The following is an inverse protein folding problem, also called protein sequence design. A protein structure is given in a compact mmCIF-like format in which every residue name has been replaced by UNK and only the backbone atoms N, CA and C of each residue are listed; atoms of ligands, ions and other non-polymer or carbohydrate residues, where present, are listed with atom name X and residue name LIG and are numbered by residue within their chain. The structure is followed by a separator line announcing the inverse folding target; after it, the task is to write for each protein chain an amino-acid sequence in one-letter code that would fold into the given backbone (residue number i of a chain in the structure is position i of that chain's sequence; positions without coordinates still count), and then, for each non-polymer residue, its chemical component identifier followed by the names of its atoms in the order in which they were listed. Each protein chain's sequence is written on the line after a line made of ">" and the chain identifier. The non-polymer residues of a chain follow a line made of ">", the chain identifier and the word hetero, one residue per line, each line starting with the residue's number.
data_IF_225688093186
#
_entry.id   IF_225688093186
#
_cell.length_a   1.000
_cell.length_b   1.000
_cell.length_c   1.000
_cell.angle_alpha   90.00
_cell.angle_beta   90.00
_cell.angle_gamma   90.00
#
_symmetry.space_group_name_H-M   'P 1'
#
loop_
_entity.id
_entity.type
_entity.pdbx_description
1 polymer ?
#
# COMPACT_ATOMS: atom_id res chain seq x y z
N UNK A 1 -6.28 29.83 -5.73
CA UNK A 1 -6.68 29.20 -5.13
C UNK A 1 -5.90 27.90 -4.52
N UNK A 2 -5.64 28.17 -3.19
CA UNK A 2 -4.91 27.03 -2.22
C UNK A 2 -4.90 25.77 -3.14
N UNK A 3 -4.04 25.30 -3.64
CA UNK A 3 -4.12 23.81 -3.92
C UNK A 3 -3.10 23.54 -3.20
N UNK A 4 -3.38 23.35 -1.37
CA UNK A 4 -3.07 22.62 -0.35
C UNK A 4 -3.03 21.08 -0.43
N UNK A 5 -2.32 20.12 -1.31
CA UNK A 5 -2.45 19.00 -1.31
C UNK A 5 -2.81 18.51 -0.13
N UNK A 6 -4.26 18.31 0.18
CA UNK A 6 -4.60 17.54 1.66
C UNK A 6 -3.47 16.14 1.74
N UNK A 7 -2.98 15.91 2.46
CA UNK A 7 -2.67 14.85 2.58
C UNK A 7 -3.60 14.10 3.35
N UNK A 8 -4.60 13.10 3.12
CA UNK A 8 -5.33 12.40 3.74
C UNK A 8 -4.69 11.71 5.18
N UNK A 9 -5.15 11.61 5.78
CA UNK A 9 -4.46 11.05 7.05
C UNK A 9 -4.33 9.47 6.73
N UNK A 10 -3.41 8.77 7.26
CA UNK A 10 -3.42 7.29 6.87
C UNK A 10 -4.52 6.43 7.72
N UNK A 11 -5.25 6.17 7.04
CA UNK A 11 -6.67 5.35 7.27
C UNK A 11 -6.25 4.20 7.75
N UNK A 12 -7.28 3.73 9.11
CA UNK A 12 -7.27 2.35 9.86
C UNK A 12 -6.91 1.12 9.13
N UNK A 13 -7.14 0.87 7.69
CA UNK A 13 -6.71 0.22 6.83
C UNK A 13 -4.91 -0.01 6.69
N UNK A 14 -4.53 1.33 6.00
CA UNK A 14 -2.88 1.72 6.39
C UNK A 14 -2.28 1.26 6.93
N UNK A 15 -3.04 1.16 7.79
CA UNK A 15 -2.08 1.19 9.55
C UNK A 15 -1.76 -0.41 9.89
N UNK A 16 -3.03 -0.99 9.25
CA UNK A 16 -3.22 -2.60 9.49
C UNK A 16 -2.74 -3.27 8.70
N UNK A 17 -2.77 -2.47 7.25
CA UNK A 17 -1.38 -3.13 6.19
C UNK A 17 -0.08 -3.18 6.66
N UNK A 18 0.15 -2.05 7.00
CA UNK A 18 1.91 -1.51 7.73
C UNK A 18 2.13 -2.80 8.83
N UNK A 19 1.64 -3.07 9.92
CA UNK A 19 1.40 -3.54 10.68
C UNK A 19 1.33 -5.04 10.35
N UNK A 20 0.90 -5.71 9.50
CA UNK A 20 0.78 -7.02 8.62
C UNK A 20 2.04 -7.27 8.12
N UNK A 21 2.58 -6.23 7.46
CA UNK A 21 3.74 -6.49 6.65
C UNK A 21 5.00 -6.11 7.62
N UNK A 22 4.74 -5.64 8.73
CA UNK A 22 6.06 -5.56 9.74
C UNK A 22 5.85 -6.42 10.61
N UNK A 23 4.97 -7.64 11.07
CA UNK A 23 4.72 -8.59 11.55
C UNK A 23 6.00 -10.08 10.58
N UNK A 24 5.10 -9.53 8.88
CA UNK A 24 5.75 -10.87 8.66
C UNK A 24 7.21 -10.98 7.92
N UNK A 25 7.86 -9.46 8.05
CA UNK A 25 8.71 -9.08 8.27
C UNK A 25 9.94 -9.87 9.26
N UNK A 26 9.21 -9.40 10.64
CA UNK A 26 9.48 -9.46 11.60
C UNK A 26 10.25 -11.65 11.59
N UNK A 27 8.74 -11.87 11.43
CA UNK A 27 9.02 -13.51 11.24
C UNK A 27 9.79 -14.16 9.94
N UNK A 28 10.67 -13.49 8.98
CA UNK A 28 11.22 -13.71 8.41
C UNK A 28 12.52 -13.38 8.97
N UNK A 29 12.58 -12.49 9.58
CA UNK A 29 13.90 -12.04 10.23
C UNK A 29 14.23 -13.38 11.54
N UNK A 30 13.47 -13.20 12.08
CA UNK A 30 13.14 -14.22 13.52
C UNK A 30 13.61 -15.41 13.09
N UNK A 31 13.08 -16.35 11.79
CA UNK A 31 13.36 -17.92 11.05
C UNK A 31 15.01 -17.58 11.11
N UNK A 32 15.30 -18.29 11.91
CA UNK A 32 17.27 -18.31 11.23
C UNK A 32 17.31 -19.33 10.89
N UNK A 33 17.10 -20.70 11.12
CA UNK A 33 17.10 -21.83 11.20
C UNK A 33 16.36 -22.59 9.72
N UNK A 34 15.62 -21.89 9.09
CA UNK A 34 15.49 -22.42 8.08
C UNK A 34 15.38 -21.85 6.34
N UNK A 35 16.02 -21.05 6.46
CA UNK A 35 16.34 -20.00 5.12
C UNK A 35 17.61 -19.23 5.03
N UNK A 36 18.22 -19.57 4.35
CA UNK A 36 19.96 -19.33 3.77
C UNK A 36 19.28 -17.46 4.18
N UNK A 37 20.86 -16.74 4.05
CA UNK A 37 20.47 -15.13 3.71
C UNK A 37 19.65 -15.12 2.73
N UNK A 38 20.45 -15.33 1.43
CA UNK A 38 19.71 -14.43 0.68
C UNK A 38 18.51 -15.02 0.36
N UNK A 39 17.95 -16.20 0.51
CA UNK A 39 16.79 -16.40 0.04
C UNK A 39 15.32 -15.42 1.32
N UNK A 40 16.12 -15.17 2.34
CA UNK A 40 15.73 -14.47 3.50
C UNK A 40 15.43 -13.36 3.13
N UNK A 41 16.25 -12.85 2.04
CA UNK A 41 16.44 -11.62 1.42
C UNK A 41 15.31 -11.07 0.24
N UNK A 42 15.28 -12.37 -0.56
CA UNK A 42 14.61 -12.26 -1.47
C UNK A 42 12.94 -12.65 -1.37
N UNK A 43 12.84 -13.25 -0.01
CA UNK A 43 11.58 -13.31 0.52
C UNK A 43 10.79 -12.11 0.81
N UNK A 44 11.97 -11.23 1.78
CA UNK A 44 11.39 -9.96 2.45
C UNK A 44 11.05 -9.19 1.21
N UNK A 45 12.23 -9.05 0.18
CA UNK A 45 12.28 -8.19 -0.96
C UNK A 45 10.76 -8.50 -1.59
N UNK A 46 10.23 -9.43 -2.12
CA UNK A 46 8.65 -10.12 -2.62
C UNK A 46 7.85 -9.55 -1.96
N UNK A 47 7.42 -9.42 -0.33
CA UNK A 47 6.51 -9.06 0.59
C UNK A 47 6.59 -7.29 0.51
N UNK A 48 8.01 -6.85 0.50
CA UNK A 48 7.68 -5.34 0.29
C UNK A 48 6.85 -5.12 -0.99
N UNK A 49 7.69 -5.76 -2.17
CA UNK A 49 6.89 -5.84 -3.50
C UNK A 49 5.59 -5.54 -3.62
N UNK A 50 5.10 -7.09 -3.51
CA UNK A 50 3.74 -7.54 -2.59
C UNK A 50 2.80 -6.06 -2.14
N UNK A 51 3.44 -5.32 -0.98
CA UNK A 51 2.87 -4.47 -0.28
C UNK A 51 2.87 -3.15 -1.17
N UNK A 52 3.95 -2.67 -2.08
CA UNK A 52 3.85 -1.45 -2.93
C UNK A 52 2.92 -1.74 -4.14
N UNK A 53 2.84 -3.31 -4.53
CA UNK A 53 1.68 -3.54 -5.41
C UNK A 53 0.14 -2.96 -5.06
N UNK A 54 -0.32 -3.68 -3.88
CA UNK A 54 -1.61 -3.30 -3.22
C UNK A 54 -2.15 -1.62 -2.87
N UNK A 55 -0.73 -1.28 -2.27
CA UNK A 55 -0.93 0.11 -2.16
C UNK A 55 -0.74 1.11 -3.77
N UNK A 56 -0.28 0.55 -4.41
CA UNK A 56 -0.80 1.42 -5.88
C UNK A 56 -2.30 0.74 -6.39
N UNK A 57 -2.76 -0.22 -6.55
CA UNK A 57 -4.11 -0.35 -6.67
C UNK A 57 -5.32 0.35 -6.15
N UNK A 58 -5.25 0.59 -4.72
CA UNK A 58 -5.88 0.90 -3.79
C UNK A 58 -5.81 2.64 -4.56
N UNK A 59 -4.21 3.04 -4.64
CA UNK A 59 -4.34 4.48 -5.52
C UNK A 59 -5.17 4.58 -6.65
N UNK A 60 -4.83 3.59 -7.81
CA UNK A 60 -5.46 3.71 -9.08
C UNK A 60 -7.15 3.84 -8.71
N UNK A 61 -7.67 2.84 -7.86
CA UNK A 61 -9.01 2.84 -7.16
C UNK A 61 -9.49 4.10 -7.35
N UNK A 62 -8.85 4.51 -5.98
CA UNK A 62 -9.39 5.67 -5.45
C UNK A 62 -9.29 6.74 -6.67
N UNK A 63 -8.36 7.24 -7.63
CA UNK A 63 -8.29 7.84 -8.86
C UNK A 63 -9.16 7.77 -9.58
N UNK A 64 -9.69 6.49 -9.82
CA UNK A 64 -10.57 6.11 -10.77
C UNK A 64 -12.28 6.80 -10.51
N UNK A 65 -12.43 6.61 -8.70
CA UNK A 65 -13.40 7.17 -8.52
C UNK A 65 -13.73 8.32 -8.53
N UNK A 66 -12.58 9.23 -8.35
CA UNK A 66 -12.42 10.62 -8.49
C UNK A 66 -13.12 10.91 -9.68
N UNK A 67 -12.53 10.51 -10.84
CA UNK A 67 -12.66 10.87 -11.87
C UNK A 67 -13.83 10.26 -12.73
N UNK A 68 -14.69 9.05 -11.81
CA UNK A 68 -16.42 9.17 -11.92
C UNK A 68 -16.92 10.86 -11.74
N UNK A 69 -16.82 10.87 -9.98
CA UNK A 69 -17.52 11.99 -9.75
C UNK A 69 -17.59 13.27 -10.62
N UNK A 70 -16.09 13.55 -11.16
CA UNK A 70 -15.77 14.69 -11.74
C UNK A 70 -16.89 14.45 -13.53
N UNK A 71 -16.93 13.51 -14.04
CA UNK A 71 -16.86 13.64 -14.82
C UNK A 71 -18.95 13.63 -14.93
N UNK A 72 -19.63 12.84 -13.83
CA UNK A 72 -21.08 13.49 -13.49
C UNK A 72 -21.39 14.85 -12.78
N UNK A 73 -19.99 15.30 -12.33
CA UNK A 73 -20.58 16.63 -11.91
C UNK A 73 -20.59 17.89 -13.02
N UNK A 74 -19.55 17.36 -14.24
CA UNK A 74 -20.04 18.03 -15.70
C UNK A 74 -20.35 17.78 -17.09
N UNK A 75 -21.13 16.47 -16.30
CA UNK A 75 -22.63 15.97 -17.36
C UNK A 75 -23.37 16.61 -17.22
N UNK A 76 -23.76 16.93 -15.66
CA UNK A 76 -25.48 17.62 -14.58
C UNK A 76 -25.17 19.38 -14.38
N UNK A 77 -23.93 19.39 -15.06
CA UNK A 77 -24.03 21.35 -15.01
C UNK A 77 -24.48 21.69 -16.18
#
# INVERSE_FOLDING_TARGET
>A
MKNKLEMNAASLEDIRQLEELFMELGALVENSENLNEFERLVRIELKLDEYRLKQTLVGQKIESAYAVELETVYRNA
#
